data_IF_909771563729
#
_entry.id   IF_909771563729
#
_cell.length_a   1.000
_cell.length_b   1.000
_cell.length_c   1.000
_cell.angle_alpha   90.00
_cell.angle_beta   90.00
_cell.angle_gamma   90.00
#
_symmetry.space_group_name_H-M   'P 1'
#
loop_
_entity.id
_entity.type
_entity.pdbx_description
1 polymer ?
#
# COMPACT_ATOMS: atom_id res chain seq x y z
N UNK A 1 -17.55 10.07 -9.19
CA UNK A 1 -16.82 9.74 -7.92
C UNK A 1 -15.79 8.44 -7.95
N UNK A 2 -15.07 9.34 -7.74
CA UNK A 2 -13.73 8.15 -7.53
C UNK A 2 -13.96 6.74 -6.81
N UNK A 3 -14.48 5.54 -7.85
CA UNK A 3 -14.24 4.04 -6.99
C UNK A 3 -13.61 3.78 -6.18
N UNK A 4 -13.51 3.73 -5.30
CA UNK A 4 -11.98 3.54 -3.74
C UNK A 4 -12.60 1.82 -3.86
N UNK A 5 -11.48 1.01 -4.52
CA UNK A 5 -11.51 -0.31 -5.04
C UNK A 5 -10.36 -1.03 -3.91
N UNK A 6 -10.26 -2.21 -3.22
CA UNK A 6 -9.80 -2.29 -2.30
C UNK A 6 -9.94 -3.91 -2.62
N UNK A 7 -8.45 -3.91 -3.71
CA UNK A 7 -8.56 -5.54 -4.18
C UNK A 7 -6.37 -5.75 -4.10
N UNK A 8 -6.49 -6.41 -3.33
CA UNK A 8 -5.26 -6.73 -2.85
C UNK A 8 -4.46 -6.96 -3.59
N UNK A 9 -3.89 -8.26 -4.76
CA UNK A 9 -3.74 -8.66 -5.87
C UNK A 9 -3.41 -7.32 -7.27
N UNK A 10 -4.71 -6.90 -7.53
CA UNK A 10 -5.08 -5.78 -8.09
C UNK A 10 -3.92 -4.10 -7.68
N UNK A 11 -3.63 -4.01 -6.41
CA UNK A 11 -3.53 -2.93 -6.12
C UNK A 11 -1.95 -3.18 -5.96
N UNK A 12 -1.33 -4.70 -5.68
CA UNK A 12 0.44 -5.24 -5.91
C UNK A 12 0.25 -5.08 -7.10
N UNK A 13 -0.59 -5.00 -8.89
CA UNK A 13 -0.07 -5.08 -9.85
C UNK A 13 0.01 -3.37 -10.26
N UNK A 14 -0.47 -2.91 -9.88
CA UNK A 14 -1.24 -1.05 -10.40
C UNK A 14 -0.09 -0.65 -9.52
N UNK A 15 0.72 -1.08 -8.49
CA UNK A 15 2.10 -0.15 -7.94
C UNK A 15 3.03 -0.66 -8.78
N UNK A 16 3.58 -2.19 -9.12
CA UNK A 16 4.78 -2.51 -9.82
C UNK A 16 4.22 -2.19 -11.28
N UNK A 17 3.16 -1.77 -11.60
CA UNK A 17 3.04 -1.32 -13.40
C UNK A 17 3.42 0.00 -13.10
N UNK A 18 3.01 0.97 -12.16
CA UNK A 18 3.44 2.35 -11.46
C UNK A 18 4.87 2.76 -11.45
N UNK A 19 5.51 1.87 -10.60
CA UNK A 19 7.03 1.79 -10.64
C UNK A 19 7.80 1.50 -11.79
N UNK A 20 7.17 0.44 -12.81
CA UNK A 20 8.00 0.15 -13.98
C UNK A 20 7.77 1.35 -14.90
N UNK A 21 7.05 1.91 -15.13
CA UNK A 21 6.04 3.03 -16.02
C UNK A 21 7.29 4.30 -15.87
N UNK A 22 7.54 4.04 -14.62
CA UNK A 22 8.13 5.74 -13.83
C UNK A 22 9.13 5.55 -13.76
N UNK A 23 9.82 4.58 -13.86
CA UNK A 23 11.63 3.71 -13.83
C UNK A 23 12.03 4.02 -12.08
N UNK A 24 11.03 4.02 -11.33
CA UNK A 24 11.06 4.45 -9.59
C UNK A 24 11.38 2.88 -8.95
N UNK A 25 12.18 2.90 -8.49
CA UNK A 25 12.25 1.64 -7.48
C UNK A 25 11.12 1.19 -6.30
N UNK A 26 10.84 -0.38 -6.60
CA UNK A 26 9.49 -0.42 -5.75
C UNK A 26 9.95 -0.74 -4.39
N UNK A 27 9.14 -0.20 -3.55
CA UNK A 27 9.55 0.16 -1.99
C UNK A 27 8.47 -0.77 -1.26
N UNK A 28 7.33 -0.45 -2.10
CA UNK A 28 6.36 -1.11 -1.26
C UNK A 28 6.46 -2.73 -1.23
N UNK A 29 5.74 -3.17 -0.15
CA UNK A 29 6.03 -5.39 -0.39
C UNK A 29 5.61 -6.01 -1.62
N UNK A 30 6.36 -6.38 -1.63
CA UNK A 30 6.02 -7.47 -3.09
C UNK A 30 4.64 -8.49 -3.08
N UNK A 31 4.22 -8.71 -1.48
CA UNK A 31 3.19 -9.54 -1.01
C UNK A 31 2.39 -8.96 -0.66
N UNK A 32 2.08 -7.31 -0.32
CA UNK A 32 1.68 -6.01 0.43
C UNK A 32 1.65 -6.64 1.77
N UNK A 33 2.15 -7.33 2.47
CA UNK A 33 2.48 -7.06 3.33
C UNK A 33 4.10 -6.29 4.28
N UNK A 34 3.05 -5.50 5.49
CA UNK A 34 4.10 -4.40 6.16
C UNK A 34 5.00 -5.81 6.72
N UNK A 35 6.67 -5.45 6.92
CA UNK A 35 7.40 -6.56 7.75
C UNK A 35 7.18 -5.95 9.25
N UNK A 36 6.56 -4.81 9.71
CA UNK A 36 6.66 -4.36 10.69
C UNK A 36 5.51 -4.76 11.89
N UNK A 37 4.00 -4.33 11.13
CA UNK A 37 2.63 -4.59 11.58
C UNK A 37 2.13 -5.94 11.18
N UNK A 38 3.13 -6.74 10.24
CA UNK A 38 2.59 -7.98 10.04
C UNK A 38 1.14 -8.10 8.94
N UNK A 39 0.51 -6.37 8.31
CA UNK A 39 -0.79 -6.39 8.21
C UNK A 39 -0.82 -5.74 6.52
N UNK A 40 -1.20 -6.52 5.60
CA UNK A 40 -1.51 -5.97 4.38
C UNK A 40 -2.01 -4.42 3.61
N UNK A 41 -0.91 -3.91 3.67
CA UNK A 41 -1.15 -2.31 3.09
C UNK A 41 -2.49 -2.01 2.16
N UNK A 42 -2.23 -3.05 1.43
CA UNK A 42 -3.94 -3.05 0.20
C UNK A 42 -5.22 -3.48 1.04
N UNK A 43 -5.33 -3.84 2.13
CA UNK A 43 -6.47 -4.38 3.12
C UNK A 43 -7.16 -3.03 2.93
N UNK A 44 -8.73 -3.21 2.60
CA UNK A 44 -9.91 -2.05 3.06
C UNK A 44 -9.75 -1.62 4.54
N UNK A 45 -9.17 -2.56 5.44
CA UNK A 45 -9.62 -2.14 7.19
C UNK A 45 -8.18 -2.87 7.60
N UNK A 46 -7.89 -2.00 8.37
CA UNK A 46 -6.61 -2.22 9.27
C UNK A 46 -6.40 -1.46 10.15
N UNK A 47 -5.33 -1.58 11.17
CA UNK A 47 -5.14 -1.30 12.69
C UNK A 47 -4.37 -0.33 12.23
N UNK A 48 -4.02 1.11 13.00
CA UNK A 48 -3.05 1.86 13.46
C UNK A 48 -2.40 1.35 14.71
N UNK A 49 -0.99 1.86 14.92
CA UNK A 49 0.23 0.74 16.25
C UNK A 49 -0.61 2.05 17.74
N UNK A 50 -1.50 2.36 17.51
CA UNK A 50 -2.59 3.01 18.64
C UNK A 50 -3.83 2.36 18.92
N UNK A 51 -4.35 1.60 18.25
CA UNK A 51 -5.50 0.44 18.29
C UNK A 51 -6.45 1.23 17.27
N UNK A 52 -6.49 2.14 16.64
CA UNK A 52 -7.33 2.80 15.92
C UNK A 52 -7.68 2.02 14.65
N UNK A 53 -9.08 1.94 14.06
CA UNK A 53 -8.98 1.24 12.84
C UNK A 53 -9.02 2.54 12.00
N UNK A 54 -8.37 2.27 10.57
CA UNK A 54 -8.11 2.69 9.81
C UNK A 54 -8.16 2.46 8.06
N UNK A 55 -7.90 2.67 7.00
CA UNK A 55 -8.18 2.50 5.79
C UNK A 55 -6.80 1.96 5.08
N UNK A 56 -6.19 0.99 4.34
CA UNK A 56 -5.19 0.43 3.55
C UNK A 56 -5.22 1.44 2.35
N UNK A 57 -4.47 1.29 1.78
CA UNK A 57 -4.03 1.64 0.07
C UNK A 57 -4.77 1.13 -1.32
N UNK A 58 -5.68 1.88 -1.74
CA UNK A 58 -6.66 1.48 -3.10
C UNK A 58 -6.19 1.12 -3.90
N UNK A 59 -6.63 0.72 -5.30
CA UNK A 59 -6.24 0.00 -5.97
C UNK A 59 -5.74 1.67 -6.95
N UNK A 60 -6.76 2.50 -6.80
CA UNK A 60 -6.15 4.04 -7.90
C UNK A 60 -5.21 4.80 -7.21
N UNK A 61 -4.86 4.42 -5.54
CA UNK A 61 -3.64 4.91 -4.68
C UNK A 61 -2.58 4.36 -5.22
N UNK A 62 -2.20 3.31 -5.35
CA UNK A 62 -1.28 2.83 -5.63
C UNK A 62 -1.11 2.83 -7.32
N UNK A 63 -2.29 2.81 -7.96
CA UNK A 63 -1.74 3.66 -9.73
C UNK A 63 -1.54 4.67 -9.67
N UNK A 64 -1.35 5.49 -8.69
CA UNK A 64 -1.38 6.93 -8.67
C UNK A 64 -0.15 7.98 -8.28
N UNK A 65 0.78 6.90 -7.23
CA UNK A 65 1.38 7.48 -6.35
C UNK A 65 2.64 6.56 -5.98
N UNK A 66 3.74 6.65 -5.60
CA UNK A 66 4.48 6.02 -5.15
C UNK A 66 4.45 5.53 -3.30
N UNK A 67 4.12 4.35 -3.08
CA UNK A 67 4.11 3.86 -2.00
C UNK A 67 5.46 3.71 -1.38
N UNK A 68 5.95 4.34 0.10
CA UNK A 68 7.20 4.55 0.25
C UNK A 68 6.78 4.11 2.00
N UNK A 69 5.65 4.27 2.28
CA UNK A 69 5.63 3.66 3.80
C UNK A 69 4.26 2.93 4.25
N UNK A 70 4.03 2.67 4.99
CA UNK A 70 3.23 1.58 5.24
C UNK A 70 2.00 2.86 6.04
N UNK A 71 0.68 2.26 5.69
CA UNK A 71 -1.04 3.16 6.16
C UNK A 71 -0.56 2.48 7.79
N UNK A 72 -0.44 1.64 8.46
CA UNK A 72 -1.21 1.62 9.56
C UNK A 72 -0.62 1.53 10.65
N UNK A 73 1.20 1.68 10.21
CA UNK A 73 2.12 1.70 11.49
C UNK A 73 2.98 2.68 11.05
N UNK A 74 2.86 3.23 10.24
CA UNK A 74 3.38 5.01 9.45
C UNK A 74 4.98 4.09 9.34
N UNK A 75 5.41 3.35 9.64
CA UNK A 75 6.80 2.93 9.09
C UNK A 75 7.47 3.33 7.61
N UNK A 76 8.56 3.88 7.42
CA UNK A 76 9.11 3.88 6.43
C UNK A 76 9.39 2.35 5.55
N UNK A 77 9.47 2.57 4.29
CA UNK A 77 10.51 0.82 3.61
C UNK A 77 11.10 1.68 2.83
N UNK A 78 11.56 3.16 2.43
CA UNK A 78 12.89 3.66 2.36
C UNK A 78 13.69 4.26 3.65
N UNK A 79 14.49 2.43 3.72
CA UNK A 79 15.57 2.88 4.90
C UNK A 79 16.93 3.16 3.98
#
# INVERSE_FOLDING_TARGET
MATTTYNIPEAIKAQDWYCKTKILPRFAPGNGICWSCHQNIYSEKGRTRTGYDTQGISVESAAGQLITSCPFCNRSYCD
#
